data_IF_995611222977
#
_entry.id   IF_995611222977
#
_cell.length_a   1.000
_cell.length_b   1.000
_cell.length_c   1.000
_cell.angle_alpha   90.00
_cell.angle_beta   90.00
_cell.angle_gamma   90.00
#
_symmetry.space_group_name_H-M   'P 1'
#
loop_
_entity.id
_entity.type
_entity.pdbx_description
1 polymer ?
#
# COMPACT_ATOMS: atom_id res chain seq x y z
N UNK A 1 4.59 29.26 -17.29
CA UNK A 1 4.30 28.27 -16.47
C UNK A 1 4.84 26.71 -17.12
N UNK A 2 5.29 26.41 -18.09
CA UNK A 2 6.57 25.29 -18.40
C UNK A 2 8.03 25.33 -17.06
N UNK A 3 7.76 26.42 -16.57
CA UNK A 3 9.12 26.25 -15.78
C UNK A 3 9.23 25.71 -14.44
N UNK A 4 7.74 25.62 -13.97
CA UNK A 4 7.81 24.77 -12.71
C UNK A 4 7.50 23.22 -13.15
N UNK A 5 6.97 23.02 -14.09
CA UNK A 5 6.56 21.36 -14.53
C UNK A 5 8.03 20.81 -14.96
N UNK A 6 9.08 21.70 -15.60
CA UNK A 6 10.05 21.39 -15.86
C UNK A 6 11.15 21.58 -14.71
N UNK A 7 10.51 21.83 -13.76
CA UNK A 7 12.02 21.82 -12.53
C UNK A 7 11.31 20.70 -11.91
N UNK A 8 10.03 20.26 -11.74
CA UNK A 8 9.46 18.84 -10.94
C UNK A 8 10.21 17.74 -11.81
N UNK A 9 10.12 18.16 -12.96
CA UNK A 9 10.17 17.18 -13.84
C UNK A 9 11.95 16.77 -13.33
N UNK A 10 12.66 17.97 -13.64
CA UNK A 10 14.02 17.97 -13.16
C UNK A 10 14.74 17.25 -12.49
N UNK A 11 13.93 17.77 -10.84
CA UNK A 11 14.58 17.61 -10.25
C UNK A 11 14.24 15.78 -9.68
N UNK A 12 13.02 15.43 -10.55
CA UNK A 12 12.82 13.82 -10.52
C UNK A 12 13.29 13.06 -11.54
N UNK A 13 14.00 13.79 -12.49
CA UNK A 13 14.58 12.84 -13.50
C UNK A 13 16.91 13.46 -13.05
N UNK A 14 16.97 13.91 -11.77
CA UNK A 14 17.80 14.05 -11.32
C UNK A 14 18.18 12.18 -10.88
N UNK A 15 18.64 11.57 -11.53
CA UNK A 15 19.19 10.16 -11.62
C UNK A 15 18.94 9.20 -10.89
N UNK A 16 17.95 9.19 -10.53
CA UNK A 16 17.62 7.80 -10.39
C UNK A 16 17.90 6.79 -11.55
N UNK A 17 18.35 6.03 -11.21
CA UNK A 17 19.33 5.41 -12.46
C UNK A 17 18.14 4.08 -12.93
N UNK A 18 17.14 3.60 -11.85
CA UNK A 18 16.30 2.99 -12.18
C UNK A 18 14.70 3.53 -11.90
N UNK A 19 14.37 3.58 -13.36
CA UNK A 19 12.91 3.76 -13.18
C UNK A 19 11.98 2.32 -12.33
N UNK A 20 10.96 2.36 -11.42
CA UNK A 20 10.61 1.51 -10.48
C UNK A 20 9.42 0.58 -11.69
N UNK A 21 9.67 -0.91 -11.74
CA UNK A 21 9.35 -1.37 -13.11
C UNK A 21 8.11 -2.03 -12.15
N UNK A 22 6.68 -2.00 -12.82
CA UNK A 22 5.34 -2.66 -11.90
C UNK A 22 5.42 -4.10 -11.84
N UNK A 23 4.53 -4.32 -11.05
CA UNK A 23 4.96 -5.52 -10.80
C UNK A 23 4.90 -6.78 -11.48
N UNK A 24 3.78 -6.59 -12.54
CA UNK A 24 3.42 -6.93 -13.57
C UNK A 24 4.79 -7.60 -14.30
N UNK A 25 5.32 -6.46 -14.63
CA UNK A 25 6.67 -6.92 -15.61
C UNK A 25 7.94 -7.40 -14.91
N UNK A 26 7.80 -7.56 -13.68
CA UNK A 26 9.27 -8.23 -13.16
C UNK A 26 9.24 -9.90 -13.49
N UNK A 27 10.33 -9.96 -13.33
CA UNK A 27 10.13 -11.35 -13.08
C UNK A 27 10.39 -11.69 -12.02
N UNK A 28 10.39 -13.52 -11.61
CA UNK A 28 10.07 -14.39 -10.54
C UNK A 28 10.76 -13.91 -9.86
N UNK A 29 12.24 -14.19 -9.74
CA UNK A 29 12.99 -14.18 -8.99
C UNK A 29 13.02 -12.67 -8.15
N UNK A 30 12.98 -11.69 -8.94
CA UNK A 30 13.14 -10.11 -8.76
C UNK A 30 11.53 -10.00 -7.78
N UNK A 31 10.63 -10.28 -7.50
CA UNK A 31 9.11 -10.51 -7.20
C UNK A 31 10.08 -11.60 -5.76
N UNK A 32 10.22 -12.88 -5.90
CA UNK A 32 10.61 -13.24 -4.47
C UNK A 32 11.95 -12.84 -3.44
N UNK A 33 12.81 -11.92 -4.65
CA UNK A 33 13.83 -11.11 -3.42
C UNK A 33 13.26 -10.26 -2.91
N UNK A 34 12.19 -9.10 -3.73
CA UNK A 34 11.52 -7.98 -2.44
C UNK A 34 10.79 -8.62 -1.73
N UNK A 35 9.74 -10.12 -1.71
CA UNK A 35 8.59 -11.12 -0.74
C UNK A 35 10.13 -11.19 0.43
N UNK A 36 10.91 -11.65 -0.07
CA UNK A 36 12.21 -12.09 1.15
C UNK A 36 12.28 -10.69 1.91
N UNK A 37 12.84 -10.17 1.60
CA UNK A 37 13.11 -8.74 2.37
C UNK A 37 11.72 -8.11 3.01
N UNK A 38 11.03 -8.29 2.77
CA UNK A 38 9.46 -8.14 3.26
C UNK A 38 9.22 -9.11 4.64
N UNK A 39 9.61 -10.12 4.38
CA UNK A 39 9.64 -11.84 5.50
C UNK A 39 10.41 -10.87 6.58
N UNK A 40 11.86 -10.60 6.05
CA UNK A 40 12.63 -10.51 6.83
C UNK A 40 12.48 -8.73 7.85
N UNK A 41 12.11 -7.84 7.11
CA UNK A 41 11.85 -6.74 8.12
C UNK A 41 9.99 -7.27 8.95
N UNK A 42 9.48 -8.25 8.80
CA UNK A 42 8.45 -8.95 10.07
C UNK A 42 9.05 -9.68 10.70
N UNK A 43 10.25 -10.22 10.75
CA UNK A 43 10.68 -11.13 11.72
C UNK A 43 12.10 -10.22 12.66
N UNK A 44 12.23 -8.81 12.12
CA UNK A 44 13.24 -8.31 13.13
C UNK A 44 12.28 -7.69 14.13
N UNK A 45 12.83 -7.45 15.67
CA UNK A 45 12.22 -6.29 16.14
C UNK A 45 11.94 -5.48 15.85
N UNK A 46 10.68 -4.80 16.64
CA UNK A 46 10.13 -3.03 16.20
C UNK A 46 11.54 -2.15 17.07
N UNK A 47 11.68 -1.10 16.58
CA UNK A 47 11.77 0.10 16.88
C UNK A 47 11.29 1.10 18.31
N UNK A 48 10.00 0.84 18.04
CA UNK A 48 8.95 1.48 18.66
C UNK A 48 8.10 0.98 19.85
N UNK A 49 8.15 -0.56 19.58
CA UNK A 49 6.63 -1.28 20.53
C UNK A 49 7.84 -2.73 20.71
N UNK A 50 8.38 -3.24 21.95
CA UNK A 50 9.07 -4.55 21.82
C UNK A 50 7.88 -5.99 21.79
N UNK A 51 8.31 -6.54 21.01
CA UNK A 51 6.85 -7.55 21.06
C UNK A 51 6.25 -7.56 19.50
N UNK A 52 6.38 -6.32 18.81
CA UNK A 52 5.94 -6.22 17.85
C UNK A 52 7.43 -6.12 16.49
N UNK A 53 6.78 -6.29 15.11
CA UNK A 53 8.08 -6.50 14.65
C UNK A 53 8.51 -5.21 13.71
N UNK A 54 9.45 -5.27 13.20
CA UNK A 54 10.11 -3.90 12.89
C UNK A 54 8.93 -3.36 11.31
N UNK A 55 8.48 -4.32 10.41
CA UNK A 55 7.07 -4.16 9.82
C UNK A 55 6.18 -3.45 10.58
N UNK A 56 6.11 -3.75 11.56
CA UNK A 56 4.43 -3.01 12.14
C UNK A 56 5.01 -1.87 12.41
N UNK A 57 6.42 -1.11 12.24
CA UNK A 57 6.46 0.08 12.66
C UNK A 57 5.31 1.33 11.66
N UNK A 58 5.79 0.64 10.70
CA UNK A 58 5.01 1.25 9.29
C UNK A 58 3.76 1.88 9.52
N UNK A 59 2.92 0.69 10.04
CA UNK A 59 1.71 0.75 10.36
C UNK A 59 1.85 1.99 11.31
N UNK A 60 2.23 1.76 12.67
CA UNK A 60 2.18 2.96 13.66
C UNK A 60 2.35 4.19 13.16
N UNK A 61 3.69 4.29 12.28
CA UNK A 61 4.11 5.73 11.74
C UNK A 61 2.92 6.47 10.99
N UNK A 62 2.24 5.19 9.87
CA UNK A 62 1.11 6.39 9.25
C UNK A 62 0.19 6.66 10.11
N UNK A 63 -0.19 5.84 10.96
CA UNK A 63 -1.70 6.30 11.61
C UNK A 63 -1.02 7.46 12.39
N UNK A 64 -0.23 7.58 13.50
CA UNK A 64 0.44 8.73 13.93
C UNK A 64 0.63 9.58 13.24
N UNK A 65 1.25 10.13 11.86
CA UNK A 65 0.93 11.22 11.20
C UNK A 65 0.17 11.24 10.16
N UNK A 66 -0.60 10.68 10.31
CA UNK A 66 -1.46 10.53 9.34
C UNK A 66 -2.95 11.91 9.29
N UNK A 67 -3.11 12.63 10.38
CA UNK A 67 -3.88 13.45 10.98
C UNK A 67 -3.51 14.95 9.99
N UNK A 68 -1.95 14.80 9.89
CA UNK A 68 -1.15 15.75 9.52
C UNK A 68 -0.18 15.53 7.76
N UNK A 69 -1.06 14.30 7.44
CA UNK A 69 -0.39 14.04 6.50
C UNK A 69 -1.68 13.57 5.17
N UNK A 70 -2.59 13.05 5.85
CA UNK A 70 -3.69 13.06 4.90
C UNK A 70 -4.89 14.09 4.82
N UNK A 71 -5.38 14.27 3.62
CA UNK A 71 -6.27 15.14 3.16
C UNK A 71 -5.39 17.24 3.47
N UNK A 72 -4.28 16.64 3.46
CA UNK A 72 -2.97 17.65 3.94
C UNK A 72 -2.65 18.02 2.37
N UNK A 73 -1.70 19.53 2.47
CA UNK A 73 -0.74 19.68 1.62
C UNK A 73 0.71 18.53 1.53
N UNK A 74 0.89 18.09 2.15
CA UNK A 74 1.65 17.40 2.70
C UNK A 74 1.49 15.84 2.53
N UNK A 75 0.50 15.27 1.58
CA UNK A 75 0.30 14.24 1.60
C UNK A 75 1.19 12.99 0.35
N UNK A 76 1.35 14.30 -0.68
CA UNK A 76 2.41 13.24 -1.82
C UNK A 76 4.17 13.55 -1.06
N UNK A 77 4.32 14.71 -0.62
CA UNK A 77 5.88 14.74 -0.11
C UNK A 77 6.24 13.75 1.17
N UNK A 78 4.88 13.22 1.84
CA UNK A 78 4.90 12.79 3.17
C UNK A 78 5.10 10.96 2.54
N UNK A 79 4.36 10.66 1.84
CA UNK A 79 4.11 9.44 1.47
C UNK A 79 5.35 9.05 0.35
N UNK A 80 6.09 9.79 -0.46
CA UNK A 80 7.37 9.92 -0.85
C UNK A 80 8.29 9.66 -0.13
N UNK A 81 8.09 9.80 0.78
CA UNK A 81 9.79 10.29 2.40
C UNK A 81 8.99 9.01 3.21
N UNK A 82 8.30 8.55 3.37
CA UNK A 82 7.77 7.08 3.77
C UNK A 82 8.05 5.92 3.24
N UNK A 83 7.93 5.78 1.54
CA UNK A 83 8.19 4.89 0.90
C UNK A 83 9.70 4.41 0.66
N UNK A 84 10.35 5.66 0.73
CA UNK A 84 11.92 5.65 0.72
C UNK A 84 12.22 5.38 1.82
N UNK A 85 11.86 5.83 3.05
CA UNK A 85 12.34 5.23 4.56
C UNK A 85 12.15 3.93 4.72
N UNK A 86 10.99 3.00 3.71
CA UNK A 86 10.73 1.86 3.86
C UNK A 86 11.85 0.88 3.18
N UNK A 87 12.12 1.58 1.56
CA UNK A 87 13.48 1.18 0.59
C UNK A 87 14.16 1.01 1.40
N UNK A 88 14.71 1.96 2.21
CA UNK A 88 16.00 1.84 2.91
C UNK A 88 16.33 0.55 4.19
N UNK A 89 15.08 0.67 4.74
CA UNK A 89 14.73 -0.32 5.70
C UNK A 89 14.70 -1.87 5.00
N UNK A 90 14.53 -2.18 4.19
CA UNK A 90 14.98 -3.19 3.00
C UNK A 90 16.04 -3.36 2.64
N UNK A 91 16.45 -1.98 2.34
CA UNK A 91 18.15 -2.25 1.85
C UNK A 91 19.26 -2.81 3.16
N UNK A 92 18.94 -1.81 3.97
CA UNK A 92 20.20 -1.86 5.02
C UNK A 92 19.66 -2.76 5.85
N UNK A 93 18.76 -3.62 6.42
CA UNK A 93 17.93 -4.57 7.49
C UNK A 93 18.33 -5.48 6.89
N UNK A 94 17.53 -5.83 5.61
CA UNK A 94 16.83 -6.98 4.99
C UNK A 94 17.77 -7.07 3.36
N UNK A 95 19.11 -6.70 3.40
CA UNK A 95 19.96 -6.73 1.99
C UNK A 95 19.22 -6.85 0.81
N UNK A 96 17.98 -6.11 0.25
CA UNK A 96 17.19 -5.85 -0.26
C UNK A 96 17.93 -4.96 -1.80
N UNK A 97 18.64 -5.45 -2.60
CA UNK A 97 19.01 -4.58 -3.24
C UNK A 97 18.59 -4.34 -4.88
N UNK A 98 17.08 -4.67 -5.29
CA UNK A 98 15.93 -4.44 -6.38
C UNK A 98 15.82 -3.41 -6.33
N UNK A 99 14.86 -2.61 -7.09
CA UNK A 99 14.26 -1.46 -6.89
C UNK A 99 12.52 -2.14 -5.95
N UNK A 100 11.75 -0.81 -5.49
CA UNK A 100 10.47 -1.52 -5.16
C UNK A 100 9.72 -1.22 -6.42
N UNK A 101 8.79 -2.51 -6.16
CA UNK A 101 7.65 -2.37 -7.42
C UNK A 101 6.50 -1.62 -7.07
N UNK A 102 5.51 -1.27 -8.25
CA UNK A 102 4.30 -0.65 -7.95
C UNK A 102 3.17 -1.21 -8.58
N UNK A 103 2.07 -0.96 -7.90
CA UNK A 103 0.92 -1.94 -8.52
C UNK A 103 0.05 -0.65 -10.03
N UNK A 104 0.04 -1.10 -11.09
CA UNK A 104 -0.45 -0.25 -12.11
C UNK A 104 -1.90 -0.42 -11.88
N UNK A 105 -2.39 0.14 -11.36
CA UNK A 105 -4.31 -0.26 -10.77
C UNK A 105 -4.75 -0.25 -12.07
N UNK A 106 -4.69 0.61 -13.06
CA UNK A 106 -5.04 0.76 -14.62
C UNK A 106 -4.84 -0.63 -14.99
N UNK A 107 -4.18 -1.67 -15.44
CA UNK A 107 -4.18 -2.61 -15.77
C UNK A 107 -5.31 -3.42 -15.35
N UNK A 108 -5.24 -3.29 -14.00
CA UNK A 108 -6.36 -4.20 -13.17
C UNK A 108 -7.69 -3.85 -12.97
N UNK A 109 -8.22 -2.81 -13.46
CA UNK A 109 -9.17 -2.05 -13.42
C UNK A 109 -10.22 -2.42 -13.67
N UNK A 110 -10.11 -3.95 -14.80
CA UNK A 110 -11.91 -4.38 -15.28
C UNK A 110 -11.76 -5.59 -13.92
N UNK A 111 -10.78 -6.30 -13.37
CA UNK A 111 -11.23 -6.73 -12.24
C UNK A 111 -9.59 -6.73 -11.36
N UNK A 112 -10.17 -6.09 -9.87
CA UNK A 112 -8.56 -5.66 -9.22
C UNK A 112 -8.30 -7.29 -8.48
N UNK A 113 -9.66 -8.30 -8.64
CA UNK A 113 -9.40 -9.10 -7.36
C UNK A 113 -8.42 -10.58 -8.47
N UNK A 114 -8.31 -10.06 -9.83
CA UNK A 114 -7.25 -11.37 -10.67
C UNK A 114 -6.06 -10.64 -10.74
N UNK A 115 -6.01 -9.55 -10.17
CA UNK A 115 -4.53 -8.92 -10.44
C UNK A 115 -3.39 -10.39 -9.68
N UNK A 116 -2.73 -10.01 -10.46
CA UNK A 116 -1.15 -10.97 -10.16
C UNK A 116 -0.31 -10.40 -8.39
N UNK A 117 -0.93 -9.36 -8.60
CA UNK A 117 -0.41 -8.64 -6.89
C UNK A 117 -1.49 -9.57 -6.18
N UNK A 118 -2.06 -10.31 -6.03
CA UNK A 118 -3.02 -11.30 -5.29
C UNK A 118 -2.70 -12.50 -5.35
N UNK A 119 -1.70 -13.26 -6.31
CA UNK A 119 -1.37 -14.49 -6.35
C UNK A 119 -0.84 -14.76 -5.49
N UNK A 120 -0.86 -16.66 -4.71
CA UNK A 120 -0.64 -16.81 -3.69
C UNK A 120 0.81 -17.58 -3.80
N UNK A 121 1.26 -17.88 -5.05
CA UNK A 121 2.70 -17.63 -5.49
C UNK A 121 3.83 -16.88 -5.33
N UNK A 122 3.67 -16.66 -6.78
CA UNK A 122 4.83 -15.08 -7.07
C UNK A 122 3.89 -13.81 -6.86
N UNK A 123 3.12 -13.40 -5.74
CA UNK A 123 1.70 -12.14 -5.41
C UNK A 123 2.39 -12.09 -3.76
N UNK A 124 1.50 -11.61 -3.27
CA UNK A 124 1.12 -11.22 -1.71
C UNK A 124 0.08 -11.64 -1.05
N UNK A 125 -0.71 -13.21 -1.74
CA UNK A 125 -1.72 -13.96 -1.65
C UNK A 125 -2.97 -12.95 -1.88
N UNK A 126 -3.69 -13.91 -1.87
CA UNK A 126 -5.35 -13.59 -2.42
C UNK A 126 -6.21 -13.29 -1.41
N UNK A 127 -7.39 -13.18 -1.13
CA UNK A 127 -8.55 -12.78 -0.33
C UNK A 127 -8.54 -13.78 0.79
N UNK A 128 -8.80 -12.97 2.16
CA UNK A 128 -9.26 -13.87 3.26
C UNK A 128 -10.12 -14.62 3.10
N UNK A 129 -9.84 -15.92 4.08
CA UNK A 129 -10.75 -16.97 4.11
C UNK A 129 -11.32 -16.80 6.01
N UNK A 130 -12.94 -17.43 5.90
CA UNK A 130 -12.78 -17.61 7.36
C UNK A 130 -13.02 -18.48 7.93
N UNK A 131 -11.59 -19.37 8.08
CA UNK A 131 -10.64 -20.27 8.16
C UNK A 131 -9.78 -20.03 9.54
N UNK A 132 -10.01 -19.14 9.90
CA UNK A 132 -8.90 -18.82 11.32
C UNK A 132 -10.23 -18.38 12.31
N UNK A 133 -9.27 -18.88 13.58
CA UNK A 133 -10.33 -17.85 15.04
C UNK A 133 -9.70 -16.74 15.59
N UNK A 134 -8.63 -16.36 14.63
CA UNK A 134 -7.83 -14.81 15.05
C UNK A 134 -8.93 -14.04 14.84
N UNK A 135 -8.71 -12.20 15.23
CA UNK A 135 -9.55 -11.62 14.90
C UNK A 135 -9.15 -10.85 13.63
N UNK A 136 -10.54 -10.39 13.34
CA UNK A 136 -10.17 -9.91 11.50
C UNK A 136 -10.68 -8.22 11.58
N UNK A 137 -10.12 -7.33 10.85
CA UNK A 137 -10.47 -6.46 10.49
C UNK A 137 -11.47 -6.27 9.40
N UNK A 138 -12.60 -4.85 9.58
CA UNK A 138 -13.17 -4.23 9.05
C UNK A 138 -14.28 -4.99 7.78
N UNK A 139 -14.51 -6.06 8.43
CA UNK A 139 -15.32 -7.20 7.47
C UNK A 139 -14.41 -8.03 6.61
N UNK A 140 -13.43 -8.10 7.02
CA UNK A 140 -12.46 -8.84 6.11
C UNK A 140 -12.04 -9.98 7.12
N UNK A 141 -11.27 -11.15 6.32
CA UNK A 141 -10.92 -12.86 6.74
C UNK A 141 -9.35 -12.60 6.60
N UNK A 142 -9.05 -13.96 7.53
CA UNK A 142 -7.41 -13.97 7.35
C UNK A 142 -6.90 -14.24 6.18
N UNK A 143 -5.84 -14.24 5.74
CA UNK A 143 -5.12 -14.28 4.43
C UNK A 143 -4.96 -15.71 5.02
N UNK A 144 -5.08 -16.44 3.85
CA UNK A 144 -4.72 -18.03 4.42
C UNK A 144 -3.81 -18.82 3.18
N UNK A 145 -3.01 -18.18 2.40
CA UNK A 145 -2.21 -18.70 0.87
C UNK A 145 -1.59 -17.77 0.96
N UNK A 146 -0.27 -17.99 0.41
CA UNK A 146 1.23 -17.43 -0.51
C UNK A 146 1.98 -16.81 0.84
N UNK A 147 3.15 -15.45 0.52
CA UNK A 147 4.24 -15.47 1.47
C UNK A 147 3.94 -14.82 2.92
N UNK A 148 2.80 -14.80 2.95
CA UNK A 148 2.09 -13.76 4.58
C UNK A 148 0.91 -14.28 5.02
N UNK A 149 0.92 -15.05 4.76
CA UNK A 149 -0.41 -16.48 5.10
C UNK A 149 -0.15 -16.73 6.68
N UNK A 150 -1.42 -16.16 7.40
CA UNK A 150 -1.40 -16.50 8.46
C UNK A 150 -0.70 -15.36 9.38
N UNK A 151 0.34 -14.31 8.72
CA UNK A 151 0.72 -13.43 9.42
C UNK A 151 0.36 -12.58 10.48
N UNK A 152 0.96 -12.33 11.80
CA UNK A 152 -0.03 -11.39 12.82
C UNK A 152 0.37 -10.21 12.65
N UNK A 153 -0.73 -9.46 12.84
CA UNK A 153 -0.12 -7.79 13.00
C UNK A 153 -0.30 -7.24 14.22
N UNK A 154 -0.01 -6.16 14.70
CA UNK A 154 0.00 -5.57 16.11
C UNK A 154 -0.94 -4.51 16.38
N UNK A 155 -1.55 -3.99 15.47
CA UNK A 155 -1.58 -2.10 15.28
C UNK A 155 -3.08 -2.58 14.31
N UNK A 156 -3.94 -2.07 15.56
CA UNK A 156 -5.21 -1.83 14.95
C UNK A 156 -5.88 -0.04 14.33
N UNK A 157 -6.54 -0.14 13.38
CA UNK A 157 -6.62 1.62 13.28
C UNK A 157 -8.29 0.65 13.56
N UNK A 158 -8.86 1.98 14.87
CA UNK A 158 -10.01 1.89 15.23
C UNK A 158 -11.13 2.50 14.22
N UNK A 159 -10.84 3.16 13.25
CA UNK A 159 -11.92 3.53 12.46
C UNK A 159 -11.71 2.92 10.70
N UNK A 160 -11.97 3.06 9.94
CA UNK A 160 -12.33 2.53 8.16
C UNK A 160 -11.88 4.26 7.43
N UNK A 161 -11.12 4.85 7.96
CA UNK A 161 -10.71 6.07 7.32
C UNK A 161 -10.96 7.43 8.25
N UNK A 162 -11.89 6.82 8.75
CA UNK A 162 -12.82 8.40 9.67
C UNK A 162 -12.06 9.35 10.74
N UNK A 163 -10.66 8.52 11.12
CA UNK A 163 -10.24 8.75 12.26
C UNK A 163 -8.56 8.43 12.40
N UNK A 164 -7.87 8.61 13.49
CA UNK A 164 -6.39 8.59 13.40
C UNK A 164 -5.79 7.75 14.63
N UNK A 165 -7.15 7.01 15.30
CA UNK A 165 -6.93 6.52 16.50
C UNK A 165 -6.53 5.06 16.00
N UNK A 166 -4.89 4.31 17.10
CA UNK A 166 -4.71 3.31 16.78
C UNK A 166 -4.94 2.22 17.96
N UNK A 167 -4.89 0.86 17.72
CA UNK A 167 -4.35 0.05 19.16
C UNK A 167 -3.72 -0.94 18.99
N UNK A 168 -2.92 -1.31 20.22
CA UNK A 168 -1.94 -2.20 20.12
C UNK A 168 -3.08 -3.78 20.27
N UNK A 169 -3.18 -4.84 19.27
CA UNK A 169 -4.18 -5.15 19.68
C UNK A 169 -3.59 -6.45 17.97
N UNK A 170 -3.40 -7.57 18.52
CA UNK A 170 -3.00 -8.83 17.69
C UNK A 170 -3.89 -9.53 17.24
N UNK A 171 -3.68 -9.65 15.58
CA UNK A 171 -4.73 -9.99 14.58
C UNK A 171 -4.10 -10.89 13.47
N UNK A 172 -4.45 -11.36 13.04
CA UNK A 172 -4.31 -12.14 11.79
C UNK A 172 -4.16 -10.96 10.46
N UNK A 173 -3.06 -11.00 9.09
CA UNK A 173 -3.15 -10.13 8.32
C UNK A 173 -4.99 -10.57 7.91
N UNK A 174 -5.42 -9.67 7.54
CA UNK A 174 -7.35 -9.56 6.94
C UNK A 174 -7.44 -9.03 5.78
N UNK A 175 -8.49 -9.68 4.59
CA UNK A 175 -8.30 -8.96 3.23
C UNK A 175 -9.85 -9.36 2.90
N UNK A 176 -10.72 -8.48 1.98
CA UNK A 176 -11.97 -8.94 1.90
C UNK A 176 -12.65 -8.37 1.04
N UNK A 177 -12.22 -8.67 -0.33
CA UNK A 177 -12.44 -8.30 -1.73
C UNK A 177 -13.49 -7.49 -1.83
N UNK A 178 -14.14 -6.09 -2.02
CA UNK A 178 -15.05 -6.04 -2.28
C UNK A 178 -16.29 -6.47 -3.48
N UNK A 179 -17.20 -6.90 -2.81
CA UNK A 179 -17.92 -7.57 -4.76
C UNK A 179 -18.95 -6.62 -4.58
N UNK A 180 -19.70 -6.65 -5.83
CA UNK A 180 -20.71 -6.16 -6.06
C UNK A 180 -20.64 -4.82 -6.92
N UNK A 181 -21.85 -3.79 -6.78
CA UNK A 181 -22.00 -2.65 -7.38
C UNK A 181 -20.76 -1.37 -7.12
N UNK A 182 -20.69 -1.67 -5.80
CA UNK A 182 -19.61 -1.13 -5.00
C UNK A 182 -18.31 -1.14 -5.82
N UNK A 183 -17.84 -2.56 -5.84
CA UNK A 183 -16.51 -2.95 -6.45
C UNK A 183 -16.61 -2.73 -7.95
N UNK A 184 -17.67 -2.41 -8.93
CA UNK A 184 -17.69 -1.63 -9.98
C UNK A 184 -17.28 -0.27 -9.86
N UNK A 185 -17.82 0.43 -8.64
CA UNK A 185 -17.81 2.26 -8.43
C UNK A 185 -16.18 2.34 -8.20
N UNK A 186 -15.77 1.20 -7.34
CA UNK A 186 -14.03 1.44 -6.93
C UNK A 186 -13.38 1.46 -8.45
N UNK A 187 -13.60 0.09 -9.20
CA UNK A 187 -12.76 -0.27 -10.34
C UNK A 187 -12.53 1.06 -11.14
N UNK A 188 -14.18 1.59 -11.82
CA UNK A 188 -14.13 2.88 -12.81
C UNK A 188 -13.17 4.09 -12.74
N UNK A 189 -12.99 3.94 -10.56
CA UNK A 189 -12.01 4.88 -10.41
C UNK A 189 -10.42 4.75 -11.12
N UNK A 190 -10.08 3.98 -10.84
CA UNK A 190 -8.75 3.38 -11.14
C UNK A 190 -8.32 3.18 -12.19
N UNK A 191 -9.41 3.45 -13.88
CA UNK A 191 -9.28 2.91 -14.96
C UNK A 191 -8.44 3.83 -15.37
N UNK A 192 -7.61 3.73 -16.31
CA UNK A 192 -6.62 4.75 -17.73
C UNK A 192 -7.05 6.30 -17.55
N UNK A 193 -8.39 6.13 -17.75
CA UNK A 193 -9.21 7.25 -18.31
C UNK A 193 -9.34 7.87 -17.02
N UNK A 194 -9.94 7.26 -15.93
CA UNK A 194 -10.04 8.23 -14.48
C UNK A 194 -8.24 8.68 -13.58
N UNK A 195 -7.89 7.68 -13.77
CA UNK A 195 -6.30 8.16 -13.55
C UNK A 195 -5.80 9.16 -14.62
N UNK A 196 -6.03 9.23 -15.95
CA UNK A 196 -5.73 10.54 -16.58
C UNK A 196 -6.39 12.09 -16.27
N UNK A 197 -7.67 12.03 -16.05
CA UNK A 197 -8.34 12.84 -15.91
C UNK A 197 -7.98 13.49 -14.26
N UNK A 198 -7.52 12.98 -13.35
CA UNK A 198 -6.89 13.48 -12.16
C UNK A 198 -5.43 13.99 -12.46
N UNK A 199 -4.67 13.02 -13.22
CA UNK A 199 -3.40 14.26 -13.53
C UNK A 199 -2.95 15.42 -14.35
N UNK A 200 -4.55 15.45 -15.68
CA UNK A 200 -4.22 16.42 -16.31
C UNK A 200 -5.11 17.64 -15.31
N UNK A 201 -4.90 17.56 -13.74
CA UNK A 201 -5.29 18.97 -13.15
C UNK A 201 -4.49 19.56 -13.10
N UNK A 202 -4.54 20.97 -12.58
CA UNK A 202 -3.52 21.70 -12.63
C UNK A 202 -3.24 22.45 -11.65
N UNK A 203 -3.70 22.58 -10.89
CA UNK A 203 -4.06 22.85 -9.55
C UNK A 203 -3.61 21.75 -8.31
N UNK A 204 -2.48 22.06 -7.53
CA UNK A 204 -2.07 21.21 -6.58
C UNK A 204 -2.76 20.75 -6.14
N UNK A 205 -3.59 21.53 -5.17
CA UNK A 205 -5.11 21.11 -4.27
C UNK A 205 -5.56 20.43 -4.60
N UNK A 206 -6.11 20.77 -6.15
CA UNK A 206 -7.30 20.02 -6.92
C UNK A 206 -6.79 18.71 -7.35
N UNK A 207 -5.31 18.45 -8.03
CA UNK A 207 -4.63 17.21 -7.67
C UNK A 207 -4.82 16.15 -6.65
N UNK A 208 -4.10 16.41 -5.39
CA UNK A 208 -4.05 16.13 -4.28
C UNK A 208 -5.11 15.66 -3.78
N UNK A 209 -6.40 16.30 -3.75
CA UNK A 209 -8.02 16.36 -3.42
C UNK A 209 -8.20 14.95 -4.27
N UNK A 210 -8.19 15.19 -5.45
CA UNK A 210 -8.68 14.38 -6.47
C UNK A 210 -8.55 13.14 -6.34
N UNK A 211 -6.74 12.97 -6.13
CA UNK A 211 -6.10 12.12 -6.47
C UNK A 211 -6.39 10.93 -4.85
N UNK A 212 -6.44 11.64 -3.51
CA UNK A 212 -6.59 11.00 -2.67
C UNK A 212 -8.12 10.22 -2.63
N UNK A 213 -8.99 11.20 -3.08
CA UNK A 213 -10.38 10.52 -2.87
C UNK A 213 -10.77 9.65 -3.62
N UNK A 214 -10.26 9.79 -4.88
CA UNK A 214 -10.69 8.95 -6.05
C UNK A 214 -9.44 7.41 -5.88
N UNK A 215 -8.95 7.54 -6.87
CA UNK A 215 -7.62 6.54 -6.93
C UNK A 215 -6.99 5.86 -5.41
N UNK A 216 -6.54 7.03 -4.77
CA UNK A 216 -6.09 6.47 -3.78
C UNK A 216 -7.25 5.70 -2.52
N UNK A 217 -7.50 5.91 -2.54
CA UNK A 217 -9.08 5.57 -1.45
C UNK A 217 -9.74 4.87 -2.20
N UNK A 218 -10.23 4.68 -3.60
CA UNK A 218 -10.53 3.20 -4.11
C UNK A 218 -10.25 1.62 -3.45
N UNK A 219 -8.57 1.75 -3.31
CA UNK A 219 -7.66 0.37 -3.16
C UNK A 219 -7.91 -0.03 -1.65
N UNK A 220 -7.69 0.78 -0.28
CA UNK A 220 -8.35 0.79 0.35
C UNK A 220 -9.83 -0.06 0.88
N UNK A 221 -10.88 0.96 0.26
CA UNK A 221 -12.26 0.31 -0.04
C UNK A 221 -12.20 -1.00 -0.74
N UNK A 222 -11.28 -1.14 -1.57
CA UNK A 222 -11.67 -2.31 -2.25
C UNK A 222 -11.08 -3.98 -1.38
N UNK A 223 -9.75 -3.27 -1.71
CA UNK A 223 -9.38 -4.85 -0.33
C UNK A 223 -9.88 -5.03 0.94
N UNK A 224 -10.15 -3.95 1.31
CA UNK A 224 -10.70 -3.91 2.56
C UNK A 224 -9.43 -4.87 4.33
N UNK A 225 -10.15 -5.04 5.02
CA UNK A 225 -9.63 -6.13 6.17
C UNK A 225 -8.75 -4.92 6.55
N UNK A 226 -7.52 -5.15 7.20
CA UNK A 226 -6.24 -4.42 7.62
C UNK A 226 -6.04 -3.52 6.26
N UNK A 227 -6.32 -3.31 5.38
CA UNK A 227 -5.90 -2.31 4.08
C UNK A 227 -7.02 -1.18 4.17
N UNK A 228 -7.87 -1.53 4.45
CA UNK A 228 -9.13 -0.11 4.85
C UNK A 228 -9.02 0.52 5.70
N UNK A 229 -8.33 0.94 6.84
CA UNK A 229 -8.10 1.48 7.95
C UNK A 229 -6.81 2.60 7.56
N UNK A 230 -6.53 3.48 8.24
CA UNK A 230 -5.13 3.76 8.30
C UNK A 230 -3.95 2.95 8.93
N UNK A 231 -4.37 1.87 9.01
CA UNK A 231 -3.10 0.92 9.11
C UNK A 231 -3.05 -0.44 8.25
N UNK A 232 -3.33 0.67 6.73
CA UNK A 232 -3.30 -0.19 5.81
C UNK A 232 -2.02 0.02 5.35
N UNK A 233 -0.97 -0.45 5.97
CA UNK A 233 0.63 -0.24 6.27
C UNK A 233 0.43 -1.83 6.20
N UNK A 234 -0.09 -2.48 7.20
CA UNK A 234 -0.33 -3.98 7.80
C UNK A 234 -0.47 -4.47 6.22
N UNK A 235 -0.88 -4.31 5.60
CA UNK A 235 -1.03 -4.81 3.98
C UNK A 235 0.49 -4.93 3.45
N UNK A 236 1.30 -5.81 3.32
CA UNK A 236 2.60 -5.74 2.92
C UNK A 236 2.26 -5.48 1.14
N UNK A 237 0.88 -5.19 0.29
CA UNK A 237 1.15 -4.54 -0.87
C UNK A 237 0.88 -2.84 -0.74
N UNK A 238 0.92 -2.11 0.32
CA UNK A 238 0.46 -1.04 0.62
C UNK A 238 1.53 -0.21 0.30
N UNK A 239 2.87 -0.37 -0.01
CA UNK A 239 3.99 0.43 -0.05
C UNK A 239 3.63 0.40 -1.75
N UNK A 240 3.14 -0.30 -2.15
CA UNK A 240 2.90 -0.75 -3.82
C UNK A 240 1.60 0.53 -4.50
N UNK A 241 0.77 0.50 -3.69
CA UNK A 241 -0.36 0.99 -3.90
C UNK A 241 -0.80 2.75 -3.72
N UNK A 242 0.85 3.65 -2.95
CA UNK A 242 1.02 4.74 -2.58
C UNK A 242 1.54 5.47 -3.92
N UNK A 243 0.98 6.83 -4.69
CA UNK A 243 1.56 7.33 -5.63
C UNK A 243 2.62 7.17 -5.95
N UNK A 244 3.17 6.93 -7.46
CA UNK A 244 4.73 7.44 -7.47
C UNK A 244 4.28 8.49 -8.57
#
# INVERSE_FOLDING_TARGET
MESLYKKISRVLSRKWKYQPLGYRKREWFQKQDYISAVVCLAEKESHFEPGSSRYDDFAYMHVFEGTVTHYAASFLPWHRYFIHTYEKALTEECDFHGSLPYWDWALDAHDLAASPIFDPIDGFGGNGTSRSSLPTMFGGHCVTEGPFANATRHWQSKSNGHGFDILKNPHCLSRGFQGGEKKTKLENRVTTDAINSVLSLQSYEEFVDALEVQAHNSIPQFVRGDFYGLTAPNGKITVFSSVQ
#
